data_IF_136524539074
#
_entry.id   IF_136524539074
#
_cell.length_a   1.000
_cell.length_b   1.000
_cell.length_c   1.000
_cell.angle_alpha   90.00
_cell.angle_beta   90.00
_cell.angle_gamma   90.00
#
_symmetry.space_group_name_H-M   'P 1'
#
loop_
_entity.id
_entity.type
_entity.pdbx_description
1 polymer ?
#
# COMPACT_ATOMS: atom_id res chain seq x y z
N UNK A 1 5.16 -16.97 11.66
CA UNK A 1 4.95 -15.37 12.34
C UNK A 1 3.59 -14.88 11.58
N UNK A 2 3.52 -14.76 10.18
CA UNK A 2 2.84 -13.76 9.52
C UNK A 2 1.42 -14.37 9.69
N UNK A 3 1.22 -16.58 9.43
CA UNK A 3 0.06 -16.18 9.51
C UNK A 3 -0.85 -16.67 10.76
N UNK A 4 -0.23 -16.68 11.91
CA UNK A 4 -0.32 -16.27 13.55
C UNK A 4 -0.59 -14.43 13.66
N UNK A 5 -0.25 -13.57 13.02
CA UNK A 5 -0.60 -12.34 12.70
C UNK A 5 -1.63 -12.25 12.17
N UNK A 6 -2.19 -12.83 10.99
CA UNK A 6 -2.94 -12.89 10.46
C UNK A 6 -4.65 -12.97 10.33
N UNK A 7 -4.54 -13.94 11.68
CA UNK A 7 -5.63 -14.32 12.30
C UNK A 7 -5.92 -13.08 13.12
N UNK A 8 -4.81 -12.78 13.88
CA UNK A 8 -5.17 -11.53 14.60
C UNK A 8 -5.70 -10.42 13.84
N UNK A 9 -4.83 -9.74 12.82
CA UNK A 9 -5.10 -8.94 12.20
C UNK A 9 -6.99 -8.56 11.49
N UNK A 10 -7.37 -9.99 11.13
CA UNK A 10 -8.62 -10.25 10.64
C UNK A 10 -9.80 -10.13 11.70
N UNK A 11 -8.98 -10.38 12.92
CA UNK A 11 -10.13 -10.36 14.11
C UNK A 11 -10.46 -8.49 14.56
N UNK A 12 -9.33 -8.04 14.04
CA UNK A 12 -9.93 -6.35 13.75
C UNK A 12 -10.41 -5.72 13.07
N UNK A 13 -11.07 -6.39 12.08
CA UNK A 13 -11.73 -5.83 10.97
C UNK A 13 -13.35 -5.71 11.10
N UNK A 14 -13.78 -5.03 10.63
CA UNK A 14 -15.41 -4.40 10.65
C UNK A 14 -15.18 -4.08 9.40
N UNK A 15 -16.95 -3.71 9.45
CA UNK A 15 -17.38 -3.05 8.44
C UNK A 15 -18.35 -1.73 8.96
N UNK A 16 -18.35 -0.70 8.11
CA UNK A 16 -19.52 0.77 8.49
C UNK A 16 -20.83 0.27 8.41
N UNK A 17 -21.31 1.29 8.38
CA UNK A 17 -22.83 1.58 8.28
C UNK A 17 -23.15 3.24 8.04
N UNK A 18 -24.05 3.32 7.05
CA UNK A 18 -24.68 2.55 5.87
C UNK A 18 -24.18 1.35 4.69
N UNK A 19 -22.74 2.37 4.78
CA UNK A 19 -22.00 1.64 3.22
C UNK A 19 -21.32 0.81 3.33
N UNK A 20 -21.47 -0.31 4.46
CA UNK A 20 -20.60 -1.48 4.66
C UNK A 20 -18.55 -1.33 4.15
N UNK A 21 -18.42 0.15 4.70
CA UNK A 21 -17.14 -0.05 4.15
C UNK A 21 -15.87 -0.92 5.35
N UNK A 22 -15.01 -1.57 4.56
CA UNK A 22 -14.17 -2.57 5.91
C UNK A 22 -13.06 -1.32 5.95
N UNK A 23 -12.67 -1.92 7.04
CA UNK A 23 -11.60 -0.88 8.12
C UNK A 23 -11.28 -1.74 9.11
N UNK A 24 -10.07 -1.35 9.57
CA UNK A 24 -9.15 -1.81 10.50
C UNK A 24 -9.33 -1.46 12.17
N UNK A 25 -9.85 -1.92 12.75
CA UNK A 25 -9.68 -1.30 14.15
C UNK A 25 -8.51 -0.95 14.58
N UNK A 26 -8.38 -0.63 15.63
CA UNK A 26 -7.25 -0.29 16.99
C UNK A 26 -7.97 -0.99 18.23
N UNK A 27 -6.32 -2.17 18.62
CA UNK A 27 -6.92 -2.33 19.98
C UNK A 27 -5.63 -1.56 20.86
N UNK A 28 -5.89 -1.89 21.87
CA UNK A 28 -5.16 -1.46 23.15
C UNK A 28 -5.92 -2.36 24.15
N UNK A 29 -5.62 -3.49 24.71
CA UNK A 29 -5.68 -4.46 25.75
C UNK A 29 -7.01 -4.92 25.62
N UNK A 30 -7.79 -4.63 26.00
CA UNK A 30 -9.28 -5.24 25.96
C UNK A 30 -10.29 -4.09 25.33
N UNK A 31 -9.55 -3.06 25.08
CA UNK A 31 -10.75 -2.03 24.40
C UNK A 31 -10.89 -2.13 22.78
N UNK A 32 -11.28 -1.59 21.56
CA UNK A 32 -11.00 -1.82 20.68
C UNK A 32 -11.48 -0.11 20.06
N UNK A 33 -10.80 0.31 19.10
CA UNK A 33 -11.15 1.58 18.76
C UNK A 33 -11.45 1.59 17.35
N UNK A 34 -12.36 2.22 16.71
CA UNK A 34 -13.44 2.23 15.84
C UNK A 34 -13.03 2.97 14.63
N UNK A 35 -11.39 3.60 14.68
CA UNK A 35 -9.83 3.76 14.15
C UNK A 35 -9.21 3.05 13.18
N UNK A 36 -9.14 3.95 11.88
CA UNK A 36 -8.18 3.45 10.90
C UNK A 36 -7.23 4.30 10.95
N UNK A 37 -5.95 4.63 10.84
CA UNK A 37 -4.78 5.50 10.27
C UNK A 37 -4.81 5.07 8.72
N UNK A 38 -4.46 6.42 7.65
CA UNK A 38 -3.92 6.58 6.74
C UNK A 38 -3.05 5.28 6.28
N UNK A 39 -2.00 5.11 6.92
CA UNK A 39 -1.00 4.22 7.57
C UNK A 39 -1.13 3.14 7.21
N UNK A 40 -2.28 2.53 7.82
CA UNK A 40 -2.80 0.94 8.06
C UNK A 40 -3.14 0.73 6.66
N UNK A 41 -3.70 1.55 5.33
CA UNK A 41 -3.72 1.67 3.89
C UNK A 41 -2.41 0.87 3.40
N UNK A 42 -1.56 0.25 3.94
CA UNK A 42 -0.43 -0.68 3.43
C UNK A 42 -1.06 -1.84 3.74
N UNK A 43 -2.28 -2.24 4.10
CA UNK A 43 -2.50 -4.01 4.17
C UNK A 43 -3.00 -4.41 3.15
N UNK A 44 -3.98 -3.69 2.09
CA UNK A 44 -4.50 -3.97 0.79
C UNK A 44 -3.29 -4.57 0.46
N UNK A 45 -1.97 -3.89 0.10
CA UNK A 45 -1.08 -4.20 -0.58
C UNK A 45 -0.51 -5.50 -0.20
N UNK A 46 -0.17 -5.27 0.90
CA UNK A 46 0.49 -6.74 1.91
C UNK A 46 -0.76 -7.83 1.97
N UNK A 47 -1.52 -7.58 2.11
CA UNK A 47 -3.10 -9.00 1.65
C UNK A 47 -2.99 -9.15 -0.01
N UNK A 48 -2.62 -8.64 -0.85
CA UNK A 48 -2.20 -9.29 -2.61
C UNK A 48 -1.13 -9.68 -2.58
N UNK A 49 0.08 -9.57 -1.69
CA UNK A 49 1.10 -9.92 -1.93
C UNK A 49 1.24 -11.07 -1.46
N UNK A 50 0.63 -11.73 0.30
CA UNK A 50 0.78 -12.70 0.85
C UNK A 50 -0.05 -13.80 -0.17
N UNK A 51 -1.20 -12.92 -0.82
CA UNK A 51 -2.15 -14.24 -1.40
C UNK A 51 -1.61 -14.97 -2.27
N UNK A 52 -0.35 -14.72 -2.96
CA UNK A 52 0.69 -15.94 -3.87
C UNK A 52 0.81 -17.26 -3.54
N UNK A 53 0.91 -17.06 -2.21
CA UNK A 53 1.85 -18.11 -1.18
C UNK A 53 0.81 -19.47 -0.95
N UNK A 54 -0.92 -18.79 -0.81
CA UNK A 54 -1.63 -19.69 -0.85
C UNK A 54 -2.31 -21.12 -1.08
N UNK A 55 -3.06 -21.56 -1.67
CA UNK A 55 -3.75 -22.08 -2.10
C UNK A 55 -4.91 -21.41 -2.85
N UNK A 56 -5.49 -21.65 -3.95
CA UNK A 56 -6.45 -20.78 -4.43
C UNK A 56 -8.07 -20.04 -3.61
N UNK A 57 -8.37 -21.06 -2.81
CA UNK A 57 -9.71 -20.62 -1.59
C UNK A 57 -9.26 -19.94 -0.63
N UNK A 58 -7.57 -20.01 -0.22
CA UNK A 58 -7.66 -19.10 0.48
C UNK A 58 -7.02 -17.42 0.04
N UNK A 59 -6.23 -17.71 -1.00
CA UNK A 59 -5.94 -16.89 -1.92
C UNK A 59 -6.78 -15.44 -2.37
N UNK A 60 -7.99 -16.41 -2.76
CA UNK A 60 -9.22 -15.61 -3.05
C UNK A 60 -10.31 -14.62 -1.96
N UNK A 61 -9.82 -15.36 -0.85
CA UNK A 61 -10.24 -14.78 0.40
C UNK A 61 -9.78 -13.39 0.65
N UNK A 62 -8.01 -13.74 0.51
CA UNK A 62 -7.22 -12.31 0.86
C UNK A 62 -7.01 -11.61 -0.09
N UNK A 63 -7.53 -11.63 -1.25
CA UNK A 63 -7.38 -10.70 -2.57
C UNK A 63 -9.17 -9.87 -2.17
N UNK A 64 -9.72 -10.73 -1.63
CA UNK A 64 -11.50 -9.89 -1.70
C UNK A 64 -11.40 -9.32 -0.54
N UNK A 65 -10.68 -9.71 0.63
CA UNK A 65 -10.80 -8.08 1.63
C UNK A 65 -9.78 -7.30 1.52
N UNK A 66 -8.57 -7.69 0.84
CA UNK A 66 -7.65 -6.04 0.12
C UNK A 66 -8.70 -6.11 -0.95
N UNK A 67 -9.25 -6.07 -1.53
CA UNK A 67 -10.71 -5.41 -2.60
C UNK A 67 -11.07 -4.25 -1.51
N UNK A 68 -11.82 -4.64 -0.78
CA UNK A 68 -12.61 -4.35 -0.01
C UNK A 68 -12.36 -3.47 0.97
N UNK A 69 -10.70 -3.32 1.10
CA UNK A 69 -10.14 -2.62 2.38
C UNK A 69 -9.15 -1.56 1.42
N UNK A 70 -9.01 -1.47 0.01
CA UNK A 70 -8.63 -0.60 -0.56
C UNK A 70 -9.72 0.34 -0.97
N UNK A 71 -10.91 -0.51 -1.07
CA UNK A 71 -12.10 0.58 -1.87
C UNK A 71 -11.98 1.34 -0.35
N UNK A 72 -12.02 1.58 0.93
CA UNK A 72 -12.40 1.88 1.99
C UNK A 72 -11.16 3.04 2.26
N UNK A 73 -9.92 2.88 1.76
CA UNK A 73 -8.77 3.65 1.53
C UNK A 73 -8.69 4.61 0.65
N UNK A 74 -9.23 4.19 -0.72
CA UNK A 74 -9.78 5.31 -1.63
C UNK A 74 -10.78 6.01 -1.26
N UNK A 75 -11.55 5.72 -0.35
CA UNK A 75 -12.92 6.88 -0.05
C UNK A 75 -12.24 7.70 1.12
N UNK A 76 -11.15 7.35 1.52
CA UNK A 76 -10.50 8.59 2.34
C UNK A 76 -10.55 9.93 1.60
N UNK A 77 -9.64 9.50 0.73
CA UNK A 77 -9.57 10.47 -0.36
C UNK A 77 -10.36 11.01 -0.76
N UNK A 78 -11.80 10.42 -1.47
CA UNK A 78 -12.86 11.11 -2.26
C UNK A 78 -13.93 11.85 -0.84
N UNK A 79 -13.84 11.10 0.41
CA UNK A 79 -14.34 12.07 1.13
C UNK A 79 -14.05 13.37 1.82
N UNK A 80 -12.91 14.23 1.00
CA UNK A 80 -12.39 15.78 1.34
C UNK A 80 -12.85 16.10 0.03
N UNK A 81 -13.08 17.41 0.87
CA UNK A 81 -13.37 18.18 -0.73
C UNK A 81 -12.16 18.48 -1.45
N UNK A 82 -10.47 18.46 -0.95
CA UNK A 82 -9.05 18.31 -1.27
C UNK A 82 -8.74 16.96 -2.51
N UNK A 83 -9.83 16.25 -1.99
CA UNK A 83 -9.37 14.72 -2.69
C UNK A 83 -8.24 14.13 -2.34
N UNK A 84 -7.90 14.57 -0.96
CA UNK A 84 -6.45 14.11 -0.40
C UNK A 84 -7.08 13.44 0.95
N UNK A 85 -6.53 12.26 1.44
CA UNK A 85 -6.78 11.72 2.82
C UNK A 85 -5.91 12.71 4.10
N UNK A 86 -7.19 12.12 5.06
CA UNK A 86 -6.57 12.87 6.38
C UNK A 86 -5.63 11.49 7.28
N UNK A 87 -4.45 11.84 7.86
CA UNK A 87 -3.81 11.32 8.90
C UNK A 87 -4.91 9.43 8.97
N UNK A 88 -5.96 10.21 9.58
CA UNK A 88 -6.31 8.70 10.34
C UNK A 88 -8.18 8.98 10.16
N UNK A 89 -9.35 8.18 10.30
CA UNK A 89 -10.30 7.91 10.10
C UNK A 89 -11.10 7.45 11.22
N UNK A 90 -12.21 7.93 11.99
CA UNK A 90 -13.21 7.63 12.68
C UNK A 90 -14.21 6.74 12.04
N UNK A 91 -14.63 5.65 12.54
CA UNK A 91 -16.31 4.98 12.06
C UNK A 91 -16.75 5.15 12.90
N UNK A 92 -18.19 5.63 13.01
CA UNK A 92 -19.04 5.74 14.04
C UNK A 92 -20.45 4.99 13.48
N UNK A 93 -21.20 4.99 14.79
CA UNK A 93 -22.37 4.03 14.32
C UNK A 93 -23.42 5.48 13.45
N UNK A 94 -23.62 4.67 12.42
CA UNK A 94 -24.93 5.05 11.00
C UNK A 94 -23.66 6.59 10.43
N UNK A 95 -22.31 6.33 10.83
CA UNK A 95 -21.61 7.59 9.48
C UNK A 95 -20.58 6.52 9.16
N UNK A 96 -20.05 6.77 7.66
CA UNK A 96 -19.15 5.48 7.14
C UNK A 96 -17.95 6.08 7.69
N UNK A 97 -17.34 7.63 7.29
CA UNK A 97 -16.45 7.53 8.03
C UNK A 97 -16.17 9.33 7.90
N UNK A 98 -15.21 9.97 9.44
CA UNK A 98 -15.20 11.00 9.26
C UNK A 98 -13.50 11.11 9.57
N UNK A 99 -13.15 12.57 8.99
CA UNK A 99 -11.55 12.58 9.58
C UNK A 99 -11.75 13.17 10.93
N UNK A 100 -10.62 12.57 11.35
CA UNK A 100 -10.06 12.33 12.83
C UNK A 100 -9.11 13.74 12.82
N UNK A 101 -7.82 12.93 12.65
CA UNK A 101 -6.38 14.21 12.25
C UNK A 101 -6.61 14.51 10.86
N UNK A 102 -6.39 15.82 10.25
CA UNK A 102 -6.79 16.37 9.21
C UNK A 102 -5.28 16.81 8.27
N UNK A 103 -3.95 16.77 8.81
CA UNK A 103 -3.28 16.97 7.68
C UNK A 103 -2.74 15.65 6.60
N UNK A 104 -2.69 16.01 5.59
CA UNK A 104 -1.78 15.09 4.80
C UNK A 104 -0.57 15.52 4.43
N UNK A 105 0.21 14.63 4.81
CA UNK A 105 1.81 14.46 4.68
C UNK A 105 2.23 13.89 2.92
N UNK A 106 1.48 13.44 2.31
CA UNK A 106 2.00 13.14 1.29
C UNK A 106 2.41 11.88 1.05
N UNK A 107 1.69 10.90 1.78
CA UNK A 107 1.80 9.55 2.41
C UNK A 107 1.83 8.64 1.18
N UNK A 108 2.36 7.42 1.12
CA UNK A 108 2.00 6.55 -0.24
C UNK A 108 1.19 5.26 -0.06
N UNK A 109 0.65 4.85 1.46
CA UNK A 109 0.54 3.15 1.34
C UNK A 109 -0.92 3.20 0.78
N UNK A 110 -1.72 4.41 0.52
CA UNK A 110 -3.04 3.71 -0.86
C UNK A 110 -2.63 3.65 -2.31
N UNK A 111 -1.71 4.53 -2.68
CA UNK A 111 -0.89 4.24 -4.06
C UNK A 111 0.07 2.48 -3.96
N UNK A 112 0.66 2.70 -3.21
CA UNK A 112 0.72 1.16 -2.77
C UNK A 112 -0.13 0.25 -2.98
N UNK A 113 -0.69 -0.08 -1.73
CA UNK A 113 -2.16 -0.94 -2.31
C UNK A 113 -2.02 -0.71 -3.39
N UNK A 114 -2.47 -0.05 -4.00
CA UNK A 114 -3.47 0.39 -5.88
C UNK A 114 -2.38 -0.83 -7.02
N UNK A 115 -1.36 0.20 -6.80
CA UNK A 115 0.14 -0.87 -7.75
C UNK A 115 0.05 -2.70 -6.98
N UNK A 116 -0.07 -3.09 -5.98
CA UNK A 116 0.07 -4.65 -5.91
C UNK A 116 -1.46 -5.01 -6.21
N UNK A 117 -2.90 -4.80 -6.23
CA UNK A 117 -3.69 -5.14 -6.57
C UNK A 117 -4.15 -5.13 -8.27
N UNK A 118 -3.68 -4.00 -8.42
CA UNK A 118 -3.33 -3.79 -10.25
C UNK A 118 -2.00 -4.62 -10.53
N UNK A 119 -1.17 -5.30 -9.98
CA UNK A 119 0.02 -6.22 -10.56
C UNK A 119 -1.02 -7.66 -10.64
N UNK A 120 -1.78 -7.87 -9.35
CA UNK A 120 -2.18 -9.29 -9.05
C UNK A 120 -3.44 -9.50 -9.63
N UNK A 121 -4.59 -8.27 -10.15
CA UNK A 121 -5.61 -8.36 -10.61
C UNK A 121 -5.84 -8.37 -11.94
N UNK A 122 -4.73 -7.22 -12.52
CA UNK A 122 -5.03 -6.69 -14.00
C UNK A 122 -6.30 -5.58 -13.72
N UNK A 123 -6.46 -5.06 -12.54
CA UNK A 123 -7.95 -4.48 -12.96
C UNK A 123 -7.44 -3.25 -13.04
N UNK A 124 -7.95 -2.62 -13.98
CA UNK A 124 -7.60 -1.26 -14.22
C UNK A 124 -8.18 -0.04 -13.45
N UNK A 125 -9.48 -0.27 -12.76
CA UNK A 125 -9.77 0.65 -12.19
C UNK A 125 -9.22 0.99 -11.02
N UNK A 126 -8.05 0.47 -10.18
CA UNK A 126 -6.97 1.56 -9.10
C UNK A 126 -5.73 1.93 -10.20
N UNK A 127 -5.56 1.73 -11.37
CA UNK A 127 -4.90 2.57 -12.40
C UNK A 127 -5.73 4.00 -12.22
N UNK A 128 -7.47 3.98 -12.32
CA UNK A 128 -8.17 5.43 -12.59
C UNK A 128 -8.51 5.83 -11.35
N UNK A 129 -8.08 5.21 -10.38
CA UNK A 129 -8.29 5.94 -8.58
C UNK A 129 -6.86 6.27 -8.37
N UNK A 130 -5.33 5.63 -8.56
CA UNK A 130 -4.22 6.16 -8.67
C UNK A 130 -4.10 7.70 -9.59
N UNK A 131 -5.01 7.86 -10.48
CA UNK A 131 -5.06 8.78 -11.53
C UNK A 131 -5.59 10.27 -10.86
N UNK A 132 -6.87 9.70 -10.42
CA UNK A 132 -7.78 10.61 -9.58
C UNK A 132 -6.84 11.43 -8.28
N UNK A 133 -5.70 10.77 -7.42
CA UNK A 133 -5.22 10.98 -6.37
C UNK A 133 -4.42 11.25 -6.78
N UNK A 134 -3.44 11.10 -7.92
CA UNK A 134 -2.14 12.09 -8.57
C UNK A 134 -2.83 13.33 -8.67
N UNK A 135 -4.11 13.57 -9.22
CA UNK A 135 -4.31 14.77 -10.00
C UNK A 135 -4.78 15.79 -8.63
N UNK A 136 -5.00 15.25 -7.71
CA UNK A 136 -5.54 16.15 -6.23
C UNK A 136 -4.38 16.24 -5.64
N UNK A 137 -3.46 15.61 -6.16
CA UNK A 137 -1.82 16.37 -5.32
C UNK A 137 -1.63 17.27 -6.16
N UNK A 138 -1.61 17.14 -7.75
CA UNK A 138 -0.87 18.01 -8.76
C UNK A 138 -1.53 19.69 -8.62
N UNK A 139 -3.36 19.49 -8.05
CA UNK A 139 -3.99 20.77 -7.35
C UNK A 139 -3.63 21.43 -6.61
N UNK A 140 -3.63 20.45 -5.21
CA UNK A 140 -3.47 21.33 -3.79
C UNK A 140 -1.89 21.32 -3.34
N UNK A 141 -1.01 20.74 -3.70
CA UNK A 141 -0.01 19.90 -2.92
C UNK A 141 1.15 20.93 -3.91
N UNK A 142 1.25 21.23 -5.03
CA UNK A 142 1.88 21.89 -5.77
C UNK A 142 2.57 22.95 -5.69
N UNK A 143 3.57 23.39 -5.63
CA UNK A 143 4.29 24.96 -5.85
C UNK A 143 4.85 24.67 -7.29
N UNK A 144 5.58 26.36 -7.16
CA UNK A 144 6.57 27.09 -7.79
C UNK A 144 7.25 25.66 -7.94
N UNK A 145 8.64 25.42 -6.74
CA UNK A 145 9.56 24.43 -6.69
C UNK A 145 9.47 23.48 -6.01
N UNK A 146 8.12 21.95 -6.31
CA UNK A 146 8.28 21.17 -5.61
C UNK A 146 6.93 21.15 -5.40
N UNK A 147 6.22 20.52 -4.19
CA UNK A 147 5.26 19.58 -4.05
C UNK A 147 5.57 20.11 -1.96
N UNK A 148 4.22 19.91 -1.68
CA UNK A 148 3.97 20.16 0.35
C UNK A 148 2.99 19.34 0.75
N UNK A 149 3.03 19.24 1.70
CA UNK A 149 1.90 18.83 2.61
C UNK A 149 0.58 19.60 2.52
N UNK A 150 -0.40 19.09 3.19
CA UNK A 150 -1.37 19.71 3.88
C UNK A 150 -1.40 20.00 5.64
N UNK A 151 -1.93 21.04 5.96
CA UNK A 151 -2.35 21.17 7.84
C UNK A 151 -3.76 20.92 7.24
N UNK A 152 -4.72 20.85 6.92
CA UNK A 152 -5.76 20.18 6.44
C UNK A 152 -6.60 20.42 5.02
N UNK A 153 -6.76 19.10 5.01
CA UNK A 153 -7.38 18.38 4.01
C UNK A 153 -9.03 18.55 3.46
N UNK A 154 -9.20 19.27 4.66
CA UNK A 154 -10.64 20.41 4.48
C UNK A 154 -10.55 21.75 3.68
N UNK A 155 -9.46 22.17 3.63
CA UNK A 155 -9.57 23.69 3.05
C UNK A 155 -8.14 24.14 2.69
N UNK A 156 -7.20 22.81 2.16
CA UNK A 156 -6.38 22.43 1.21
C UNK A 156 -5.13 23.83 2.03
N UNK A 157 -4.96 23.96 3.24
CA UNK A 157 -3.89 24.85 3.84
C UNK A 157 -2.59 23.96 3.87
N UNK A 158 -1.57 24.99 2.75
CA UNK A 158 -0.42 23.89 2.83
C UNK A 158 0.63 23.65 4.20
N UNK A 159 0.87 22.97 4.37
CA UNK A 159 2.16 22.50 5.48
C UNK A 159 3.86 22.93 5.65
N UNK A 160 4.11 23.48 4.23
CA UNK A 160 5.18 23.66 3.49
C UNK A 160 6.48 23.25 3.66
N UNK A 161 6.44 21.51 4.03
CA UNK A 161 7.01 20.51 3.86
C UNK A 161 6.92 19.46 2.54
N UNK A 162 7.85 19.40 1.93
CA UNK A 162 8.25 17.86 1.08
C UNK A 162 9.09 16.83 1.94
N UNK A 163 8.09 15.85 2.31
CA UNK A 163 8.48 14.30 2.42
C UNK A 163 9.22 13.88 1.74
N UNK A 164 10.61 12.92 2.07
CA UNK A 164 11.65 12.49 1.33
C UNK A 164 10.22 11.23 0.25
N UNK A 165 9.70 10.32 1.25
CA UNK A 165 8.90 9.27 0.85
C UNK A 165 7.50 9.97 0.07
N UNK A 166 7.48 11.06 -0.03
CA UNK A 166 7.00 11.66 -1.79
C UNK A 166 7.54 11.18 -2.85
N UNK A 167 8.52 11.78 -2.96
CA UNK A 167 10.13 11.09 -3.70
C UNK A 167 10.05 9.39 -3.85
N UNK A 168 10.41 8.87 -2.98
CA UNK A 168 10.96 7.72 -2.90
C UNK A 168 9.96 6.65 -3.20
N UNK A 169 8.42 6.99 -2.51
CA UNK A 169 6.97 6.05 -2.61
C UNK A 169 5.82 6.36 -3.44
N UNK A 170 5.65 7.67 -3.05
CA UNK A 170 4.22 8.32 -3.61
C UNK A 170 4.79 8.24 -4.82
N UNK A 171 5.51 8.95 -5.69
CA UNK A 171 5.56 8.84 -6.85
C UNK A 171 6.52 7.74 -7.62
N UNK A 172 7.22 6.82 -6.55
CA UNK A 172 7.63 5.32 -7.56
C UNK A 172 6.70 4.15 -7.41
N UNK A 173 5.77 4.40 -6.58
CA UNK A 173 4.44 3.18 -6.73
C UNK A 173 3.54 3.70 -8.13
N UNK A 174 2.81 5.01 -8.26
CA UNK A 174 2.37 6.03 -9.06
C UNK A 174 2.86 5.60 -10.27
N UNK A 175 4.60 5.45 -10.60
CA UNK A 175 4.79 5.52 -11.93
C UNK A 175 5.03 3.76 -12.12
N UNK A 176 4.90 3.36 -11.18
CA UNK A 176 5.24 1.79 -11.24
C UNK A 176 3.77 1.08 -11.58
N UNK A 177 2.28 1.75 -11.02
CA UNK A 177 1.22 1.80 -11.29
C UNK A 177 0.95 1.54 -12.35
N UNK A 178 1.78 2.94 -13.43
CA UNK A 178 1.38 3.14 -14.96
C UNK A 178 2.30 2.21 -15.60
N UNK A 179 2.93 1.54 -15.09
CA UNK A 179 4.20 0.78 -15.84
C UNK A 179 3.57 -0.66 -16.13
N UNK A 180 4.43 -1.39 -17.31
CA UNK A 180 4.15 -2.62 -17.55
C UNK A 180 4.42 -3.75 -15.94
N UNK A 181 3.73 -4.96 -16.34
CA UNK A 181 4.32 -5.45 -15.09
C UNK A 181 5.48 -6.12 -15.28
N UNK A 182 6.32 -5.86 -16.41
CA UNK A 182 7.62 -6.38 -16.72
C UNK A 182 8.73 -5.62 -15.75
N UNK A 183 8.64 -4.10 -15.40
CA UNK A 183 9.10 -3.03 -14.84
C UNK A 183 9.39 -3.42 -13.38
N UNK A 184 10.37 -3.55 -13.12
CA UNK A 184 10.56 -4.37 -11.54
C UNK A 184 9.48 -5.38 -10.84
N UNK A 185 9.62 -6.38 -11.84
CA UNK A 185 8.30 -7.80 -11.38
C UNK A 185 8.62 -8.07 -10.15
N UNK A 186 7.49 -8.30 -9.51
CA UNK A 186 7.12 -8.72 -8.16
C UNK A 186 8.09 -10.47 -8.04
N UNK A 187 8.44 -10.63 -9.15
CA UNK A 187 8.98 -12.19 -9.05
C UNK A 187 10.63 -12.09 -8.74
N UNK A 188 11.03 -11.43 -9.26
CA UNK A 188 12.18 -10.53 -8.79
C UNK A 188 12.78 -9.56 -8.09
N UNK A 189 11.77 -8.67 -7.52
CA UNK A 189 11.61 -7.70 -6.65
C UNK A 189 10.87 -7.79 -5.05
N UNK A 190 11.61 -7.52 -4.44
CA UNK A 190 10.89 -7.27 -2.73
C UNK A 190 10.80 -5.34 -2.40
N UNK A 191 10.20 -5.17 -2.28
CA UNK A 191 10.14 -3.74 -1.89
C UNK A 191 10.22 -3.24 -0.27
N UNK A 192 11.42 -2.67 0.03
CA UNK A 192 11.78 -2.47 1.80
C UNK A 192 10.10 -1.54 2.15
N UNK A 193 10.21 -0.98 3.61
CA UNK A 193 8.73 -0.03 3.64
C UNK A 193 9.20 1.16 3.07
N UNK A 194 10.12 1.61 2.46
CA UNK A 194 10.31 2.87 1.66
C UNK A 194 10.30 2.82 0.53
N UNK A 195 9.81 1.97 -0.16
CA UNK A 195 9.46 1.21 -1.55
C UNK A 195 10.97 1.54 -2.42
N UNK A 196 11.74 0.80 -1.83
CA UNK A 196 13.45 0.82 -2.44
C UNK A 196 13.24 -0.55 -2.43
N UNK A 197 13.35 -1.05 -3.80
CA UNK A 197 13.57 -2.20 -4.39
C UNK A 197 14.59 -3.06 -4.41
N UNK A 198 14.45 -4.36 -3.61
CA UNK A 198 15.44 -5.15 -3.05
C UNK A 198 15.22 -6.80 -3.89
N UNK A 199 16.62 -7.18 -5.13
CA UNK A 199 16.55 -8.13 -5.55
C UNK A 199 16.30 -9.51 -4.51
N UNK A 200 15.36 -10.42 -5.22
CA UNK A 200 15.14 -11.42 -4.59
C UNK A 200 16.59 -12.68 -4.49
N UNK A 201 16.79 -12.94 -3.11
CA UNK A 201 17.98 -13.84 -3.28
C UNK A 201 17.56 -15.04 -2.87
N UNK A 202 17.55 -16.32 -4.46
CA UNK A 202 17.01 -17.98 -3.84
C UNK A 202 18.07 -18.04 -3.30
N UNK A 203 17.37 -18.82 -1.95
CA UNK A 203 18.41 -19.54 -1.27
C UNK A 203 18.54 -21.14 -1.66
N UNK A 204 19.63 -21.40 -3.01
CA UNK A 204 19.86 -22.43 -3.20
C UNK A 204 20.21 -23.41 -1.72
N UNK A 205 19.21 -24.51 -1.93
CA UNK A 205 19.37 -25.45 -0.39
C UNK A 205 20.80 -26.13 -0.60
N UNK A 206 21.94 -25.91 -0.24
CA UNK A 206 23.34 -26.83 -0.51
C UNK A 206 22.49 -28.43 0.15
N UNK A 207 22.13 -29.04 -0.87
CA UNK A 207 22.02 -30.50 -0.59
C UNK A 207 23.87 -30.86 -0.09
N UNK A 208 24.22 -31.17 0.53
CA UNK A 208 25.64 -30.93 1.04
C UNK A 208 26.96 -31.42 0.21
N UNK A 209 27.59 -30.79 0.30
CA UNK A 209 29.29 -30.95 0.27
C UNK A 209 30.11 -29.66 0.71
N UNK A 210 31.07 -30.12 1.58
CA UNK A 210 32.18 -28.49 1.82
C UNK A 210 32.56 -28.52 1.14
N UNK A 211 33.28 -26.96 0.99
CA UNK A 211 34.45 -26.24 1.03
C UNK A 211 34.42 -24.88 1.89
N UNK A 212 35.34 -23.84 2.65
CA UNK A 212 35.01 -22.77 2.64
C UNK A 212 35.63 -21.92 1.87
N UNK A 213 35.87 -21.73 0.82
CA UNK A 213 37.17 -21.04 -0.05
C UNK A 213 36.15 -20.79 -1.43
N UNK A 214 35.84 -20.93 -1.66
CA UNK A 214 35.29 -21.19 -3.30
C UNK A 214 33.73 -19.55 -3.22
N UNK A 215 33.50 -18.92 -1.75
CA UNK A 215 32.49 -17.67 -1.81
C UNK A 215 33.17 -16.60 -2.47
N UNK A 216 34.61 -15.92 -3.58
CA UNK A 216 34.80 -14.43 -4.21
C UNK A 216 34.07 -13.98 -5.37
N UNK A 217 34.15 -14.93 -6.31
CA UNK A 217 34.76 -15.09 -7.76
C UNK A 217 33.76 -14.76 -8.65
N UNK A 218 32.32 -15.72 -8.75
CA UNK A 218 32.02 -16.14 -10.08
C UNK A 218 30.72 -16.18 -10.32
N UNK A 219 29.70 -15.12 -9.69
CA UNK A 219 28.15 -14.37 -9.91
C UNK A 219 28.42 -12.83 -10.70
N UNK A 220 29.30 -12.41 -10.62
CA UNK A 220 29.48 -11.19 -11.93
C UNK A 220 29.07 -11.43 -13.37
N UNK A 221 27.39 -11.40 -13.42
CA UNK A 221 27.20 -11.23 -14.83
C UNK A 221 26.33 -12.00 -15.72
N UNK A 222 25.73 -12.07 -16.85
CA UNK A 222 24.49 -13.34 -16.86
C UNK A 222 24.05 -13.78 -18.03
N UNK A 223 23.50 -14.71 -18.58
CA UNK A 223 23.27 -15.16 -19.41
C UNK A 223 21.57 -15.28 -19.70
N UNK A 224 21.67 -14.25 -20.52
CA UNK A 224 19.58 -13.63 -21.35
C UNK A 224 19.84 -15.29 -22.71
N UNK A 225 18.31 -15.01 -22.74
CA UNK A 225 18.05 -16.17 -23.92
C UNK A 225 17.65 -17.47 -24.17
N UNK A 226 16.53 -17.88 -24.14
CA UNK A 226 15.78 -18.31 -25.43
C UNK A 226 15.66 -20.14 -25.14
N UNK A 227 14.50 -20.45 -25.71
CA UNK A 227 13.98 -21.62 -25.47
C UNK A 227 13.60 -22.77 -24.80
#
# INVERSE_FOLDING_TARGET
MWEKSMIGLQSLIKKSTPSSFAYISEKLGNAVFDKMDELACFVPGMLALGSSTYGPGEAEKYLSLAEELVWTCYNFYQSTPTKLAGENYYFRDGEDMSVGTTWNIQRPETIESLFYLWRFTGNKTYQEWGWNIFQAFENNTRIETGYVGLKDVTTGQKDNMMQSYFLSETLKYLYLLFSPSSVISLDEWVFNTEAHPLRIVTRVANEESGNPEEEYLLQVIPPHDVM
#
